data_IF_116333715715
#
_entry.id   IF_116333715715
#
_cell.length_a   1.000
_cell.length_b   1.000
_cell.length_c   1.000
_cell.angle_alpha   90.00
_cell.angle_beta   90.00
_cell.angle_gamma   90.00
#
_symmetry.space_group_name_H-M   'P 1'
#
loop_
_entity.id
_entity.type
_entity.pdbx_description
1 polymer ?
#
# COMPACT_ATOMS: atom_id res chain seq x y z
N UNK A 1 -27.35 -2.19 -23.52
CA UNK A 1 -26.92 -2.36 -21.96
C UNK A 1 -25.74 -1.61 -21.93
N UNK A 2 -25.93 -0.58 -20.87
CA UNK A 2 -24.85 0.55 -20.52
C UNK A 2 -24.15 0.24 -19.51
N UNK A 3 -22.82 0.06 -19.52
CA UNK A 3 -21.94 -0.17 -18.84
C UNK A 3 -21.57 1.22 -17.84
N UNK A 4 -21.79 1.41 -16.92
CA UNK A 4 -21.18 2.76 -16.27
C UNK A 4 -19.85 2.34 -15.75
N UNK A 5 -19.29 3.44 -16.15
CA UNK A 5 -17.54 3.42 -15.38
C UNK A 5 -17.86 4.01 -14.40
N UNK A 6 -17.37 3.40 -13.25
CA UNK A 6 -17.04 3.75 -11.87
C UNK A 6 -15.70 4.24 -11.59
N UNK A 7 -15.96 5.91 -11.80
CA UNK A 7 -14.42 6.04 -11.63
C UNK A 7 -13.97 6.36 -10.11
N UNK A 8 -12.56 5.40 -10.00
CA UNK A 8 -12.05 5.79 -8.50
C UNK A 8 -11.70 6.97 -8.18
N UNK A 9 -12.76 7.44 -7.28
CA UNK A 9 -12.07 9.21 -7.39
C UNK A 9 -11.50 8.80 -5.19
N UNK A 10 -10.50 9.17 -5.36
CA UNK A 10 -9.88 9.58 -4.24
C UNK A 10 -9.97 10.68 -3.67
N UNK A 11 -10.68 10.99 -2.48
CA UNK A 11 -10.69 12.53 -1.80
C UNK A 11 -10.02 12.30 -0.92
N UNK A 12 -8.63 13.18 -1.38
CA UNK A 12 -8.14 13.56 -0.25
C UNK A 12 -8.79 14.35 1.13
N UNK A 13 -9.68 14.23 1.82
CA UNK A 13 -10.23 14.41 2.95
C UNK A 13 -8.67 15.08 3.91
N UNK A 14 -8.54 16.68 3.79
CA UNK A 14 -7.98 17.70 4.94
C UNK A 14 -8.59 18.09 5.96
N UNK A 15 -8.87 17.38 7.06
CA UNK A 15 -9.00 17.13 8.60
C UNK A 15 -8.44 18.23 8.76
N UNK A 16 -9.20 19.60 9.34
CA UNK A 16 -8.94 20.73 10.23
C UNK A 16 -8.92 20.11 11.82
N UNK A 17 -7.98 20.05 12.83
CA UNK A 17 -8.34 19.72 13.88
C UNK A 17 -8.37 21.30 14.58
N UNK A 18 -10.14 22.02 14.86
CA UNK A 18 -9.89 23.06 15.25
C UNK A 18 -9.72 22.56 17.10
N UNK A 19 -8.89 23.12 17.73
CA UNK A 19 -9.22 22.51 19.02
C UNK A 19 -9.89 23.90 20.00
N UNK A 20 -11.04 23.16 20.85
CA UNK A 20 -11.51 24.19 21.44
C UNK A 20 -11.60 23.34 22.95
N UNK A 21 -10.66 24.35 23.38
CA UNK A 21 -10.63 24.41 24.92
C UNK A 21 -11.73 24.35 25.61
N UNK A 22 -12.44 23.60 26.44
CA UNK A 22 -13.42 24.09 27.87
C UNK A 22 -12.99 23.64 28.79
N UNK A 23 -12.75 24.69 29.62
CA UNK A 23 -12.36 24.53 31.31
C UNK A 23 -13.62 24.33 31.60
N UNK A 24 -13.89 22.83 32.58
CA UNK A 24 -14.94 23.25 33.24
C UNK A 24 -14.52 22.72 34.91
N UNK A 25 -14.63 23.29 35.69
CA UNK A 25 -14.16 22.79 37.33
C UNK A 25 -15.73 22.31 37.65
N UNK A 26 -15.60 21.34 38.34
CA UNK A 26 -16.84 21.08 39.24
C UNK A 26 -16.12 19.96 40.26
N UNK A 27 -16.20 19.70 41.33
CA UNK A 27 -15.56 19.23 42.92
C UNK A 27 -16.83 17.96 43.17
N UNK A 28 -15.83 16.81 43.60
CA UNK A 28 -16.01 15.92 44.48
C UNK A 28 -17.31 14.75 44.63
N UNK A 29 -16.17 13.84 44.73
CA UNK A 29 -17.09 12.36 45.13
C UNK A 29 -16.17 11.22 44.64
N UNK A 30 -15.59 10.60 45.97
CA UNK A 30 -14.64 9.65 45.92
C UNK A 30 -15.13 8.34 45.30
N UNK A 31 -14.72 7.90 44.45
CA UNK A 31 -14.61 6.43 44.31
C UNK A 31 -13.45 5.96 43.49
N UNK A 32 -12.47 4.85 43.57
CA UNK A 32 -11.37 4.63 43.00
C UNK A 32 -11.79 4.49 41.20
N UNK A 33 -11.22 4.71 40.55
CA UNK A 33 -11.58 4.18 38.71
C UNK A 33 -10.48 3.06 39.02
N UNK A 34 -11.62 1.97 38.53
CA UNK A 34 -10.97 1.06 38.14
C UNK A 34 -10.05 0.99 36.81
N UNK A 35 -8.87 0.51 37.23
CA UNK A 35 -7.75 1.16 35.61
C UNK A 35 -8.21 -0.19 34.75
N UNK A 36 -8.85 0.25 34.19
CA UNK A 36 -9.19 -0.64 32.70
C UNK A 36 -8.07 -0.07 32.01
N UNK A 37 -6.49 -1.50 31.96
CA UNK A 37 -5.95 -1.49 31.02
C UNK A 37 -6.39 -1.63 29.68
N UNK A 38 -6.59 -0.74 29.24
CA UNK A 38 -6.74 -0.79 27.24
C UNK A 38 -5.30 -1.54 27.35
N UNK A 39 -4.86 -2.72 26.91
CA UNK A 39 -3.70 -2.97 26.07
C UNK A 39 -3.67 -2.75 25.05
N UNK A 40 -3.13 -1.33 24.71
CA UNK A 40 -2.25 -0.93 23.32
C UNK A 40 -1.34 -2.01 23.60
N UNK A 41 -2.06 -3.25 22.19
CA UNK A 41 -0.76 -3.46 21.36
C UNK A 41 -0.30 -1.97 20.63
N UNK A 42 1.20 -2.30 21.13
CA UNK A 42 2.01 -1.44 20.56
C UNK A 42 2.87 -2.12 19.52
N UNK A 43 1.81 -2.32 18.32
CA UNK A 43 2.93 -2.67 17.31
C UNK A 43 4.26 -2.17 16.79
N UNK A 44 5.09 -2.40 17.10
CA UNK A 44 6.28 -2.30 16.75
C UNK A 44 6.69 -1.78 15.41
N UNK A 45 6.37 -0.28 15.21
CA UNK A 45 6.80 -0.07 13.80
C UNK A 45 7.94 0.11 13.88
N UNK A 46 8.63 0.29 14.51
CA UNK A 46 10.55 -0.07 13.76
C UNK A 46 10.87 -1.37 13.39
N UNK A 47 9.62 -2.73 13.61
CA UNK A 47 10.23 -3.93 13.54
C UNK A 47 9.37 -4.10 12.11
N UNK A 48 8.40 -3.25 11.77
CA UNK A 48 7.66 -3.78 10.30
C UNK A 48 8.18 -2.58 9.04
N UNK A 49 9.01 -1.56 9.92
CA UNK A 49 9.88 -0.43 9.06
C UNK A 49 11.48 -1.37 8.83
N UNK A 50 12.04 -2.13 9.10
CA UNK A 50 13.15 -2.78 9.25
C UNK A 50 12.73 -4.55 8.15
N UNK A 51 11.27 -4.92 8.34
CA UNK A 51 11.14 -5.91 7.47
C UNK A 51 10.76 -5.25 6.02
N UNK A 52 9.94 -4.59 6.35
CA UNK A 52 9.42 -3.56 5.10
C UNK A 52 11.03 -3.11 4.26
N UNK A 53 11.74 -2.73 4.55
CA UNK A 53 13.29 -3.00 3.75
C UNK A 53 13.67 -3.71 3.40
N UNK A 54 14.19 -4.82 4.41
CA UNK A 54 14.81 -5.82 3.09
C UNK A 54 13.82 -6.65 2.13
N UNK A 55 12.66 -6.33 2.15
CA UNK A 55 11.76 -6.86 0.99
C UNK A 55 11.87 -6.14 -0.05
N UNK A 56 11.92 -4.68 0.44
CA UNK A 56 11.79 -3.65 -0.85
C UNK A 56 13.46 -3.67 -1.65
N UNK A 57 14.27 -4.43 -1.17
CA UNK A 57 15.77 -4.37 -2.10
C UNK A 57 15.76 -5.75 -2.88
N UNK A 58 14.76 -6.74 -2.54
CA UNK A 58 14.56 -8.04 -3.24
C UNK A 58 13.72 -7.59 -4.59
N UNK A 59 12.63 -6.78 -3.84
CA UNK A 59 12.37 -6.13 -5.23
C UNK A 59 12.65 -5.34 -6.32
N UNK A 60 13.29 -4.61 -5.44
CA UNK A 60 14.42 -3.78 -6.11
C UNK A 60 15.41 -4.46 -7.42
N UNK A 61 16.44 -5.56 -6.33
CA UNK A 61 17.34 -6.35 -7.24
C UNK A 61 16.35 -7.33 -8.69
N UNK A 62 14.87 -7.92 -8.41
CA UNK A 62 14.52 -8.43 -9.74
C UNK A 62 14.31 -7.78 -10.63
N UNK A 63 14.16 -6.41 -11.04
CA UNK A 63 13.32 -5.08 -11.88
C UNK A 63 14.84 -4.17 -12.17
N UNK A 64 16.18 -4.13 -11.51
CA UNK A 64 16.72 -2.52 -11.25
C UNK A 64 17.00 -2.76 -12.77
N UNK A 65 17.72 -3.36 -13.67
CA UNK A 65 18.16 -3.87 -14.58
C UNK A 65 17.31 -3.23 -15.81
N UNK A 66 16.30 -3.65 -15.39
CA UNK A 66 15.40 -3.07 -16.57
C UNK A 66 14.98 -1.17 -16.67
N UNK A 67 15.42 -1.09 -15.42
CA UNK A 67 15.32 0.25 -15.30
C UNK A 67 16.27 0.92 -15.60
N UNK A 68 17.71 0.50 -15.28
CA UNK A 68 19.10 0.92 -16.22
C UNK A 68 18.76 0.72 -17.59
N UNK A 69 18.59 -0.11 -18.43
CA UNK A 69 18.57 -0.04 -19.69
C UNK A 69 17.60 1.18 -19.75
N UNK A 70 16.44 0.84 -19.57
CA UNK A 70 14.95 2.62 -20.08
C UNK A 70 16.01 3.82 -19.74
N UNK A 71 16.86 3.69 -18.56
CA UNK A 71 16.69 4.97 -18.59
C UNK A 71 18.52 5.39 -19.46
N UNK A 72 19.28 4.94 -19.64
CA UNK A 72 20.03 4.38 -20.96
C UNK A 72 19.13 5.34 -22.17
N UNK A 73 17.98 4.16 -22.60
CA UNK A 73 17.63 4.05 -23.59
C UNK A 73 16.50 5.71 -23.67
N UNK A 74 16.39 6.38 -22.69
CA UNK A 74 15.48 7.46 -22.42
C UNK A 74 13.82 6.79 -22.52
N UNK A 75 13.55 6.06 -21.82
CA UNK A 75 12.17 5.07 -21.85
C UNK A 75 11.20 4.61 -21.15
N UNK A 76 11.94 5.47 -19.55
CA UNK A 76 11.67 4.93 -18.46
C UNK A 76 9.79 5.07 -18.33
N UNK A 77 9.40 6.16 -18.78
CA UNK A 77 7.74 5.85 -19.13
C UNK A 77 7.28 5.27 -20.29
N UNK A 78 7.73 4.41 -20.91
CA UNK A 78 7.35 3.89 -21.98
C UNK A 78 6.56 2.64 -21.74
N UNK A 79 5.56 2.42 -22.27
CA UNK A 79 4.82 1.30 -22.00
C UNK A 79 5.03 -0.23 -22.02
N UNK A 80 5.91 -0.46 -23.32
CA UNK A 80 6.92 -1.42 -23.25
C UNK A 80 7.87 -1.81 -22.28
N UNK A 81 8.22 -0.68 -21.33
CA UNK A 81 9.48 -1.04 -20.43
C UNK A 81 8.98 -1.17 -19.13
N UNK A 82 7.52 -0.32 -18.77
CA UNK A 82 6.42 -1.08 -17.93
C UNK A 82 6.27 -1.99 -17.87
N UNK A 83 5.78 -2.81 -19.05
CA UNK A 83 5.39 -4.27 -19.20
C UNK A 83 6.33 -5.03 -18.53
N UNK A 84 7.51 -4.82 -19.14
CA UNK A 84 8.19 -5.93 -18.72
C UNK A 84 8.54 -5.63 -16.94
N UNK A 85 9.00 -4.77 -16.79
CA UNK A 85 8.95 -4.61 -14.82
C UNK A 85 7.32 -5.07 -14.77
N UNK A 86 6.30 -4.94 -14.43
CA UNK A 86 5.57 -5.77 -13.96
C UNK A 86 5.65 -7.24 -14.68
N UNK A 87 5.62 -7.57 -15.89
CA UNK A 87 5.78 -9.01 -16.26
C UNK A 87 6.83 -9.96 -15.31
N UNK A 88 8.47 -9.18 -15.09
CA UNK A 88 9.15 -9.61 -14.93
C UNK A 88 8.77 -10.28 -13.24
N UNK A 89 8.23 -9.01 -12.53
CA UNK A 89 8.10 -8.97 -10.97
C UNK A 89 7.32 -9.97 -10.85
N UNK A 90 5.64 -10.29 -11.92
CA UNK A 90 4.75 -11.27 -11.98
C UNK A 90 5.68 -12.73 -11.64
N UNK A 91 6.79 -12.93 -12.86
CA UNK A 91 7.53 -14.22 -13.16
C UNK A 91 8.25 -14.48 -11.99
N UNK A 92 8.26 -13.04 -10.40
CA UNK A 92 8.81 -13.75 -9.40
C UNK A 92 7.74 -13.80 -8.29
N UNK A 93 6.78 -14.06 -8.65
CA UNK A 93 5.51 -14.48 -7.83
C UNK A 93 5.57 -12.85 -7.12
N UNK A 94 4.93 -11.50 -7.60
CA UNK A 94 4.44 -10.26 -7.24
C UNK A 94 3.09 -10.01 -7.77
N UNK A 95 2.38 -9.76 -6.71
CA UNK A 95 1.37 -9.06 -7.48
C UNK A 95 1.33 -7.28 -7.84
N UNK A 96 1.75 -7.51 -9.18
CA UNK A 96 2.12 -6.06 -9.83
C UNK A 96 1.18 -6.05 -10.90
N UNK A 97 0.75 -4.55 -11.15
CA UNK A 97 -0.15 -3.30 -11.94
C UNK A 97 0.86 -2.31 -12.34
N UNK A 98 0.29 -1.87 -13.04
CA UNK A 98 0.83 -0.08 -13.85
C UNK A 98 -0.38 0.54 -12.93
N UNK A 99 0.78 1.90 -13.45
CA UNK A 99 -0.05 3.31 -12.42
C UNK A 99 -1.46 3.88 -12.83
N UNK A 100 -1.32 3.34 -14.36
CA UNK A 100 -2.35 3.70 -15.64
C UNK A 100 -3.32 2.37 -16.32
N UNK A 101 -3.70 1.45 -15.24
CA UNK A 101 -4.28 0.48 -15.70
C UNK A 101 -4.49 -0.11 -16.84
N UNK A 102 -3.25 -0.12 -17.77
CA UNK A 102 -2.65 -0.30 -19.00
C UNK A 102 -2.42 -1.88 -19.49
N UNK A 103 -2.23 -2.60 -18.54
CA UNK A 103 -1.35 -3.69 -18.06
C UNK A 103 -2.14 -4.81 -16.87
N UNK A 104 -2.81 -5.98 -17.03
CA UNK A 104 -3.25 -6.94 -16.66
C UNK A 104 -2.37 -6.87 -15.31
N UNK A 105 -3.42 -7.15 -13.88
CA UNK A 105 -2.42 -7.33 -12.42
C UNK A 105 -1.37 -8.70 -13.20
N UNK A 106 -0.23 -8.76 -12.08
CA UNK A 106 -0.18 -10.11 -12.17
C UNK A 106 -0.28 -10.65 -11.07
N UNK A 107 -0.06 -12.16 -10.82
CA UNK A 107 -0.99 -13.25 -9.92
C UNK A 107 -2.42 -12.66 -9.08
N UNK A 108 -3.33 -12.53 -9.65
CA UNK A 108 -4.27 -11.52 -9.04
C UNK A 108 -5.11 -12.64 -7.97
N UNK A 109 -4.91 -13.93 -8.43
CA UNK A 109 -5.78 -14.49 -7.38
C UNK A 109 -5.27 -14.34 -5.92
N UNK A 110 -3.73 -14.11 -5.73
CA UNK A 110 -3.60 -13.77 -4.51
C UNK A 110 -4.13 -12.83 -3.80
N UNK A 111 -4.45 -11.60 -4.43
CA UNK A 111 -5.46 -10.36 -4.10
C UNK A 111 -7.01 -10.94 -4.37
N UNK A 112 -7.44 -11.79 -4.39
CA UNK A 112 -8.76 -12.56 -4.25
C UNK A 112 -8.85 -12.80 -2.86
N UNK A 113 -7.53 -14.06 -2.64
CA UNK A 113 -7.66 -14.90 -2.07
C UNK A 113 -7.49 -13.90 -0.29
N UNK A 114 -6.81 -12.83 -0.82
CA UNK A 114 -6.53 -11.65 0.62
C UNK A 114 -7.98 -11.34 1.17
N UNK A 115 -8.86 -10.96 -0.13
CA UNK A 115 -10.26 -10.42 0.26
C UNK A 115 -10.84 -11.09 0.90
N UNK A 116 -10.88 -12.66 -0.11
CA UNK A 116 -11.99 -13.55 0.95
C UNK A 116 -10.97 -13.76 2.14
N UNK A 117 -10.07 -13.13 3.10
CA UNK A 117 -9.45 -13.54 4.54
C UNK A 117 -9.97 -12.54 5.22
N UNK A 118 -9.83 -11.08 4.00
CA UNK A 118 -10.83 -9.61 5.08
C UNK A 118 -12.52 -10.11 5.08
N UNK A 119 -13.18 -10.43 4.26
CA UNK A 119 -14.38 -11.25 4.04
C UNK A 119 -14.94 -12.21 5.73
N UNK A 120 -13.61 -13.44 5.63
CA UNK A 120 -13.49 -14.68 6.69
C UNK A 120 -13.21 -13.87 8.17
N UNK A 121 -12.86 -12.24 7.81
CA UNK A 121 -12.24 -11.90 9.11
C UNK A 121 -11.12 -12.56 9.67
N UNK A 122 -10.03 -13.44 8.79
CA UNK A 122 -9.10 -13.83 8.74
C UNK A 122 -7.98 -13.12 9.16
N UNK A 123 -6.57 -13.60 9.64
CA UNK A 123 -5.26 -12.33 9.42
C UNK A 123 -4.72 -12.92 8.03
N UNK A 124 -4.21 -11.84 7.59
CA UNK A 124 -3.72 -12.34 6.78
C UNK A 124 -2.66 -11.14 5.74
N UNK A 125 -1.73 -11.26 4.97
CA UNK A 125 -0.84 -9.85 4.06
C UNK A 125 -0.61 -10.36 3.03
N UNK A 126 -0.52 -9.47 2.18
CA UNK A 126 -0.22 -9.27 0.72
C UNK A 126 0.44 -8.11 0.29
N UNK A 127 1.13 -7.89 -0.37
CA UNK A 127 2.30 -6.67 -0.96
C UNK A 127 1.86 -6.96 -2.70
N UNK A 128 1.60 -5.62 -3.00
CA UNK A 128 0.93 -4.92 -4.18
C UNK A 128 1.83 -4.12 -4.55
N UNK A 129 2.52 -4.67 -5.93
CA UNK A 129 3.36 -3.22 -6.44
C UNK A 129 2.65 -2.32 -7.78
N UNK A 130 2.42 -0.98 -7.45
CA UNK A 130 1.98 -0.43 -8.67
C UNK A 130 3.31 0.47 -9.31
N UNK A 131 3.29 0.02 -10.69
CA UNK A 131 4.46 0.47 -11.21
C UNK A 131 4.34 1.74 -12.01
N UNK A 132 5.16 3.07 -11.72
CA UNK A 132 5.10 4.44 -11.95
C UNK A 132 5.60 4.67 -13.39
N UNK A 133 5.28 5.44 -14.38
CA UNK A 133 5.32 5.86 -15.15
C UNK A 133 6.45 7.39 -15.06
N UNK A 134 6.48 7.54 -13.43
CA UNK A 134 7.14 8.68 -13.66
C UNK A 134 8.93 8.06 -13.18
N UNK A 135 9.03 6.96 -13.42
CA UNK A 135 10.25 5.85 -12.67
C UNK A 135 10.12 5.26 -11.42
N UNK A 136 10.24 4.43 -11.43
CA UNK A 136 9.86 3.48 -10.19
C UNK A 136 8.73 2.64 -9.52
N UNK A 137 7.74 2.47 -8.40
CA UNK A 137 6.82 1.83 -7.67
C UNK A 137 6.48 2.39 -6.41
N UNK A 138 4.93 2.02 -6.61
CA UNK A 138 4.71 2.08 -5.00
C UNK A 138 4.91 0.95 -4.20
N UNK A 139 4.92 0.28 -3.11
CA UNK A 139 4.85 -1.16 -2.59
C UNK A 139 3.44 -0.63 -1.82
N UNK A 140 2.84 -1.29 -2.05
CA UNK A 140 1.11 -1.46 -0.79
C UNK A 140 1.41 -3.07 -0.16
N UNK A 141 2.23 -2.51 1.33
CA UNK A 141 1.62 -3.84 2.03
C UNK A 141 0.29 -3.37 3.09
N UNK A 142 -0.97 -4.33 2.84
CA UNK A 142 -1.86 -4.76 3.06
C UNK A 142 -1.86 -5.64 4.50
N UNK A 143 -1.99 -5.47 5.59
CA UNK A 143 -2.20 -6.84 6.92
C UNK A 143 -3.86 -6.46 7.07
N UNK A 144 -4.45 -7.46 6.76
CA UNK A 144 -5.62 -7.77 7.48
C UNK A 144 -6.21 -8.73 8.87
N UNK A 145 -6.93 -8.02 9.72
CA UNK A 145 -6.82 -8.51 11.21
C UNK A 145 -8.45 -8.14 11.19
N UNK A 146 -9.40 -9.06 11.67
CA UNK A 146 -10.99 -8.97 12.16
C UNK A 146 -11.21 -8.33 11.31
N UNK A 147 -11.45 -8.39 9.64
CA UNK A 147 -11.85 -7.74 8.77
C UNK A 147 -11.23 -5.99 8.56
N UNK A 148 -10.17 -5.92 9.12
CA UNK A 148 -10.21 -4.50 9.06
C UNK A 148 -8.33 -4.62 7.94
N UNK A 149 -8.46 -3.83 7.65
CA UNK A 149 -7.29 -3.72 6.56
C UNK A 149 -6.52 -2.59 7.15
N UNK A 150 -5.17 -2.81 7.08
CA UNK A 150 -4.34 -1.63 7.80
C UNK A 150 -2.89 -1.25 6.14
N UNK A 151 -2.42 -0.91 6.10
CA UNK A 151 -1.90 -0.10 4.37
C UNK A 151 -0.48 0.32 4.53
N UNK A 152 0.44 0.07 4.81
CA UNK A 152 1.44 0.26 4.64
C UNK A 152 1.79 0.90 3.10
N UNK A 153 2.09 2.22 2.72
CA UNK A 153 2.53 2.57 1.62
C UNK A 153 3.35 2.99 1.24
N UNK A 154 4.70 2.76 0.48
CA UNK A 154 5.58 3.23 0.36
C UNK A 154 6.72 3.27 -1.18
N UNK A 155 6.44 4.76 -1.45
CA UNK A 155 7.65 5.03 -2.92
C UNK A 155 8.94 5.19 -3.14
N UNK A 156 9.05 4.36 -3.94
CA UNK A 156 10.15 3.89 -4.72
C UNK A 156 10.76 4.81 -5.95
N UNK A 157 11.50 5.53 -5.71
CA UNK A 157 11.71 6.34 -7.40
C UNK A 157 13.04 6.14 -7.77
N UNK A 158 13.51 5.86 -8.84
CA UNK A 158 14.24 5.73 -10.03
C UNK A 158 15.03 6.90 -10.71
N UNK A 159 16.13 6.67 -9.79
CA UNK A 159 16.98 8.19 -10.14
C UNK A 159 18.37 7.73 -10.24
N UNK A 160 19.19 8.72 -11.37
CA UNK A 160 20.80 8.28 -11.54
C UNK A 160 21.36 6.57 -11.05
N UNK A 161 20.73 6.00 -11.76
CA UNK A 161 20.85 4.42 -11.56
C UNK A 161 20.48 3.81 -9.92
N UNK A 162 19.51 4.39 -9.06
CA UNK A 162 19.35 4.09 -7.51
C UNK A 162 18.12 3.79 -7.45
N UNK A 163 17.55 3.31 -6.74
CA UNK A 163 16.05 3.18 -6.40
C UNK A 163 15.92 3.50 -4.95
N UNK A 164 15.44 4.68 -4.84
CA UNK A 164 15.20 5.78 -3.46
C UNK A 164 13.87 4.87 -2.53
N UNK A 165 13.78 4.89 -1.48
CA UNK A 165 12.61 5.65 -0.86
C UNK A 165 12.32 6.98 -0.61
N UNK A 166 10.86 7.42 -0.88
CA UNK A 166 11.07 9.06 -0.84
C UNK A 166 9.73 9.03 0.27
N UNK A 167 8.80 8.15 0.44
CA UNK A 167 7.76 8.66 1.30
C UNK A 167 7.18 7.19 1.60
N UNK A 168 6.81 7.08 2.83
CA UNK A 168 6.09 6.12 3.40
C UNK A 168 5.15 7.15 4.16
N UNK A 169 3.79 6.17 4.35
CA UNK A 169 2.59 6.24 5.19
C UNK A 169 1.58 5.29 5.37
N UNK A 170 1.02 5.21 6.96
CA UNK A 170 0.18 4.28 7.00
C UNK A 170 -1.14 5.05 7.30
N UNK A 171 -1.55 3.76 6.76
CA UNK A 171 -3.34 4.46 7.29
C UNK A 171 -4.30 3.16 7.21
N UNK A 172 -5.44 3.06 7.90
CA UNK A 172 -6.50 1.94 8.22
C UNK A 172 -7.16 1.85 6.60
N UNK A 173 -7.55 1.25 6.34
CA UNK A 173 -8.52 1.36 4.97
C UNK A 173 -10.33 1.55 5.01
N UNK A 174 -10.86 2.56 4.56
CA UNK A 174 -11.84 2.33 5.47
C UNK A 174 -12.67 1.92 4.48
N UNK A 175 -12.65 1.66 3.52
CA UNK A 175 -13.09 1.26 2.66
C UNK A 175 -12.53 0.41 1.20
N UNK A 176 -12.42 -0.93 0.93
CA UNK A 176 -11.99 -1.61 -0.10
C UNK A 176 -12.98 -2.44 -0.94
N UNK A 177 -12.71 -2.52 -2.32
CA UNK A 177 -13.28 -3.36 -3.23
C UNK A 177 -12.31 -3.81 -4.16
N UNK A 178 -12.38 -5.46 -4.69
CA UNK A 178 -11.70 -5.87 -5.53
C UNK A 178 -12.77 -5.70 -6.95
N UNK A 179 -12.32 -5.77 -8.33
CA UNK A 179 -13.06 -5.42 -9.39
C UNK A 179 -12.95 -7.10 -10.17
N UNK A 180 -13.40 -7.26 -10.84
CA UNK A 180 -13.22 -8.62 -11.96
C UNK A 180 -12.28 -8.80 -12.73
N UNK A 181 -11.54 -7.32 -13.02
CA UNK A 181 -10.21 -7.52 -13.98
C UNK A 181 -9.18 -7.26 -13.17
N UNK A 182 -9.16 -6.95 -11.72
CA UNK A 182 -7.99 -7.37 -10.99
C UNK A 182 -7.64 -5.54 -10.31
N UNK A 183 -8.21 -5.12 -10.15
CA UNK A 183 -8.46 -3.93 -9.83
C UNK A 183 -8.82 -2.95 -8.48
#
# INVERSE_FOLDING_TARGET
MLLRKTTWFWKSGLAAISFVLILSISRCGDAPPEENTVSETVIDVQAIQEESEEDADEIISVCIDLYEKAEEENKLADLETIRSIVNRLGENGYSAVDSRNQINMTEPEKVVEFCEKVDAQEEAEITILEISYLGGFVKYDLHTKGGNVDVVRSYYKYENGNMKREVTGNYQAEYWNYTEEGY
#
